data_IF_594832086145
#
_entry.id   IF_594832086145
#
_cell.length_a   1.000
_cell.length_b   1.000
_cell.length_c   1.000
_cell.angle_alpha   90.00
_cell.angle_beta   90.00
_cell.angle_gamma   90.00
#
_symmetry.space_group_name_H-M   'P 1'
#
loop_
_entity.id
_entity.type
_entity.pdbx_description
1 polymer ?
#
# COMPACT_ATOMS: atom_id res chain seq x y z
N UNK A 1 0.26 -11.16 -13.76
CA UNK A 1 -0.02 -10.11 -13.74
C UNK A 1 -1.48 -9.58 -14.06
N UNK A 2 -2.07 -8.10 -13.03
CA UNK A 2 -3.40 -8.09 -13.96
C UNK A 2 -3.18 -6.82 -14.66
N UNK A 3 -3.84 -7.38 -16.10
CA UNK A 3 -4.02 -6.70 -16.83
C UNK A 3 -5.47 -5.40 -17.16
N UNK A 4 -4.20 -4.05 -16.76
CA UNK A 4 -5.34 -2.65 -16.72
C UNK A 4 -5.18 -1.98 -16.96
N UNK A 5 -5.85 -1.24 -17.72
CA UNK A 5 -5.81 -0.12 -18.32
C UNK A 5 -5.14 1.01 -18.17
N UNK A 6 -5.41 1.41 -16.93
CA UNK A 6 -5.15 2.41 -16.27
C UNK A 6 -4.01 2.49 -15.67
N UNK A 7 -3.32 3.72 -15.57
CA UNK A 7 -1.83 4.33 -15.94
C UNK A 7 -1.45 4.22 -14.34
N UNK A 8 -0.22 3.76 -13.33
CA UNK A 8 0.57 3.23 -14.44
C UNK A 8 0.49 1.75 -14.88
N UNK A 9 -0.14 1.03 -14.60
CA UNK A 9 -0.13 0.02 -14.85
C UNK A 9 0.18 -0.55 -16.42
N UNK A 10 -0.39 0.05 -16.89
CA UNK A 10 -0.79 0.67 -18.32
C UNK A 10 0.86 0.53 -19.26
N UNK A 11 1.78 1.11 -18.52
CA UNK A 11 3.15 1.34 -19.20
C UNK A 11 3.82 -0.12 -19.18
N UNK A 12 3.52 -0.74 -18.12
CA UNK A 12 4.15 -2.43 -18.43
C UNK A 12 3.18 -3.25 -19.35
N UNK A 13 2.04 -2.54 -19.51
CA UNK A 13 1.29 -3.71 -20.91
C UNK A 13 1.94 -2.95 -21.97
N UNK A 14 1.93 -1.48 -22.18
CA UNK A 14 2.84 -0.70 -23.55
C UNK A 14 4.43 -1.33 -23.77
N UNK A 15 5.29 -1.52 -22.18
CA UNK A 15 6.18 -2.43 -22.60
C UNK A 15 6.43 -3.87 -23.09
N UNK A 16 5.25 -4.31 -22.59
CA UNK A 16 5.25 -5.73 -23.12
C UNK A 16 4.58 -6.39 -24.68
N UNK A 17 3.91 -4.77 -24.82
CA UNK A 17 3.63 -4.74 -27.02
C UNK A 17 4.78 -4.67 -27.35
N UNK A 18 5.73 -3.71 -27.12
CA UNK A 18 7.03 -3.07 -27.47
C UNK A 18 7.65 -4.32 -27.40
N UNK A 19 8.03 -4.68 -26.79
CA UNK A 19 9.29 -5.61 -26.98
C UNK A 19 9.11 -7.23 -26.07
N UNK A 20 7.83 -8.14 -26.73
CA UNK A 20 7.58 -9.19 -26.51
C UNK A 20 8.69 -10.37 -26.00
N UNK A 21 9.71 -9.85 -26.60
CA UNK A 21 10.66 -10.81 -26.63
C UNK A 21 11.39 -10.78 -25.23
N UNK A 22 10.95 -9.18 -24.36
CA UNK A 22 11.32 -9.24 -23.01
C UNK A 22 10.82 -9.38 -22.02
N UNK A 23 9.43 -9.54 -22.30
CA UNK A 23 8.68 -9.52 -21.83
C UNK A 23 8.34 -10.28 -20.44
N UNK A 24 8.83 -11.43 -20.48
CA UNK A 24 9.01 -12.60 -19.46
C UNK A 24 9.98 -12.17 -18.34
N UNK A 25 11.44 -11.73 -18.79
CA UNK A 25 11.96 -11.25 -18.19
C UNK A 25 11.87 -9.48 -17.85
N UNK A 26 10.88 -8.96 -17.63
CA UNK A 26 10.54 -7.95 -17.16
C UNK A 26 9.31 -8.28 -16.32
N UNK A 27 8.80 -9.31 -16.00
CA UNK A 27 7.76 -10.02 -15.09
C UNK A 27 8.38 -10.53 -14.32
N UNK A 28 9.62 -11.17 -14.55
CA UNK A 28 10.20 -11.99 -13.18
C UNK A 28 11.14 -10.81 -12.73
N UNK A 29 11.26 -9.73 -13.00
CA UNK A 29 12.02 -8.76 -12.55
C UNK A 29 10.94 -8.10 -11.83
N UNK A 30 9.89 -7.62 -12.13
CA UNK A 30 8.94 -7.39 -11.10
C UNK A 30 8.28 -7.99 -10.34
N UNK A 31 8.73 -9.57 -10.02
CA UNK A 31 8.02 -10.57 -8.95
C UNK A 31 8.90 -10.04 -7.89
N UNK A 32 10.56 -9.76 -8.11
CA UNK A 32 11.41 -9.54 -6.49
C UNK A 32 10.75 -7.92 -5.79
N UNK A 33 9.86 -7.25 -6.59
CA UNK A 33 9.52 -5.97 -5.97
C UNK A 33 8.10 -5.89 -5.23
N UNK A 34 7.30 -7.40 -5.60
CA UNK A 34 5.74 -7.44 -5.37
C UNK A 34 6.00 -7.44 -3.51
N UNK A 35 5.20 -6.75 -2.87
CA UNK A 35 5.17 -6.26 -1.77
C UNK A 35 4.76 -7.84 -0.61
N UNK A 36 4.31 -8.47 -1.45
CA UNK A 36 3.35 -9.47 -0.65
C UNK A 36 4.81 -10.66 -0.07
N UNK A 37 5.92 -10.85 -1.20
CA UNK A 37 6.63 -11.55 -0.79
C UNK A 37 8.08 -10.84 0.37
N UNK A 38 7.56 -9.73 0.75
CA UNK A 38 8.54 -9.03 2.04
C UNK A 38 7.15 -9.13 3.14
N UNK A 39 6.55 -8.91 3.02
CA UNK A 39 5.21 -9.49 4.20
C UNK A 39 5.11 -10.01 5.02
N UNK A 40 5.82 -11.19 5.34
CA UNK A 40 6.11 -11.36 6.18
C UNK A 40 7.67 -11.36 7.01
N UNK A 41 8.17 -10.80 6.79
CA UNK A 41 9.25 -10.26 7.14
C UNK A 41 8.72 -8.98 8.57
N UNK A 42 7.50 -8.30 8.19
CA UNK A 42 7.21 -7.04 8.53
C UNK A 42 6.33 -7.51 9.89
N UNK A 43 7.25 -7.28 10.97
CA UNK A 43 6.29 -7.98 12.25
C UNK A 43 6.09 -6.19 13.31
N UNK A 44 6.07 -5.54 12.89
CA UNK A 44 5.57 -4.36 13.39
C UNK A 44 4.09 -3.95 13.00
N UNK A 45 3.54 -3.64 14.08
CA UNK A 45 2.14 -3.30 14.04
C UNK A 45 1.99 -2.26 12.95
N UNK A 46 0.87 -2.52 12.25
CA UNK A 46 0.74 -2.00 10.67
C UNK A 46 -0.76 -1.39 10.77
N UNK A 47 -0.71 -0.03 10.06
CA UNK A 47 -1.99 0.71 9.72
C UNK A 47 -2.04 0.79 7.81
N UNK A 48 -2.88 -0.40 7.22
CA UNK A 48 -3.46 -0.46 5.71
C UNK A 48 -4.80 0.76 5.94
N UNK A 49 -3.66 2.04 4.46
CA UNK A 49 -5.24 3.04 4.33
C UNK A 49 -5.48 2.15 3.29
N UNK A 50 -6.77 1.75 3.03
CA UNK A 50 -7.27 1.24 1.72
C UNK A 50 -8.16 2.75 0.96
N UNK A 51 -8.53 2.64 -0.09
CA UNK A 51 -9.30 3.35 -1.01
C UNK A 51 -10.86 2.43 -1.04
N UNK A 52 -11.53 2.66 -1.81
CA UNK A 52 -13.00 2.34 -1.58
C UNK A 52 -12.86 0.48 -1.78
N UNK A 53 -12.09 0.06 -2.19
CA UNK A 53 -11.82 -1.58 -2.51
C UNK A 53 -10.78 -2.05 -1.43
N UNK A 54 -11.44 -2.41 -0.39
CA UNK A 54 -10.61 -2.77 0.90
C UNK A 54 -9.97 -4.34 0.15
N UNK A 55 -10.73 -4.98 -0.67
CA UNK A 55 -10.24 -6.11 -1.21
C UNK A 55 -8.65 -6.21 -2.03
N UNK A 56 -8.29 -5.51 -2.73
CA UNK A 56 -7.32 -5.19 -3.05
C UNK A 56 -6.03 -5.61 -2.36
N UNK A 57 -6.27 -4.74 -1.53
CA UNK A 57 -5.57 -4.99 -0.13
C UNK A 57 -4.89 -6.44 0.32
N UNK A 58 -6.34 -7.15 0.09
CA UNK A 58 -6.46 -8.57 1.08
C UNK A 58 -5.23 -9.30 0.86
N UNK A 59 -4.58 -10.00 -0.27
CA UNK A 59 -3.53 -10.44 -0.01
C UNK A 59 -2.45 -10.27 0.71
N UNK A 60 -1.98 -8.90 0.57
CA UNK A 60 -1.40 -7.92 1.31
C UNK A 60 -1.47 -8.47 3.22
N UNK A 61 -2.33 -8.04 3.32
CA UNK A 61 -2.67 -7.83 4.73
C UNK A 61 -3.09 -9.67 5.55
N UNK A 62 -2.83 -10.16 4.40
CA UNK A 62 -3.18 -11.95 5.19
C UNK A 62 -1.45 -12.22 5.09
N UNK A 63 -0.64 -11.59 4.27
CA UNK A 63 0.72 -12.15 4.48
C UNK A 63 1.65 -11.13 5.66
N UNK A 64 0.93 -9.85 5.74
CA UNK A 64 2.09 -9.37 7.05
C UNK A 64 2.32 -10.19 8.52
N UNK A 65 3.01 -10.61 8.99
CA UNK A 65 3.56 -11.11 10.26
C UNK A 65 3.01 -10.45 11.42
N UNK A 66 2.86 -9.27 11.42
CA UNK A 66 2.69 -8.11 12.66
C UNK A 66 0.79 -7.96 12.86
N UNK A 67 0.39 -7.68 13.51
CA UNK A 67 -0.79 -7.22 13.47
C UNK A 67 -0.98 -5.78 12.62
N UNK A 68 -2.20 -5.77 12.35
CA UNK A 68 -2.97 -5.14 10.69
C UNK A 68 -3.88 -4.81 11.40
N UNK A 69 -4.27 -3.29 11.08
CA UNK A 69 -5.58 -2.21 11.23
C UNK A 69 -5.73 -1.49 10.09
N UNK A 70 -6.95 -1.74 9.67
CA UNK A 70 -7.50 -0.83 8.51
C UNK A 70 -7.91 0.59 9.27
N UNK A 71 -7.76 1.57 7.31
CA UNK A 71 -8.23 2.78 7.62
C UNK A 71 -9.36 2.51 6.02
N UNK A 72 -10.56 2.94 6.22
CA UNK A 72 -10.90 3.38 5.04
C UNK A 72 -10.24 4.80 4.72
N UNK A 73 -10.04 5.31 3.33
CA UNK A 73 -9.68 6.35 3.09
C UNK A 73 -10.84 7.10 2.92
N UNK A 74 -10.77 8.80 3.33
CA UNK A 74 -11.67 9.33 3.70
C UNK A 74 -11.20 10.55 1.81
N UNK A 75 -10.61 9.76 1.02
CA UNK A 75 -9.76 10.48 -0.12
C UNK A 75 -9.64 11.67 0.67
N UNK A 76 -9.11 12.06 1.41
CA UNK A 76 -8.46 13.27 1.96
C UNK A 76 -7.15 13.41 2.64
N UNK A 77 -6.10 14.32 2.24
CA UNK A 77 -4.98 14.32 3.05
C UNK A 77 -5.00 14.76 4.22
N UNK A 78 -5.89 15.73 4.66
CA UNK A 78 -6.13 16.10 5.79
C UNK A 78 -6.55 14.99 6.94
N UNK A 79 -8.13 14.20 6.41
CA UNK A 79 -8.61 13.36 7.25
C UNK A 79 -7.97 11.96 7.76
N UNK A 80 -6.75 11.25 6.30
CA UNK A 80 -6.64 10.29 6.48
C UNK A 80 -4.98 10.33 7.23
N UNK A 81 -4.27 11.46 7.22
CA UNK A 81 -3.23 11.75 7.41
C UNK A 81 -3.32 12.58 9.37
N UNK A 82 -4.90 13.23 9.66
CA UNK A 82 -5.07 13.31 11.01
C UNK A 82 -5.53 11.51 11.70
N UNK A 83 -6.20 10.47 10.82
CA UNK A 83 -6.45 9.28 11.23
C UNK A 83 -5.22 8.24 11.67
N UNK A 84 -4.47 8.49 10.55
CA UNK A 84 -2.66 7.99 10.71
C UNK A 84 -1.90 8.20 11.69
N UNK A 85 -2.04 10.39 12.33
CA UNK A 85 -1.39 10.43 13.65
C UNK A 85 -1.52 9.88 14.50
N UNK A 86 -3.25 10.19 14.76
CA UNK A 86 -4.16 9.57 15.94
C UNK A 86 -3.79 8.28 15.83
N UNK A 87 -3.34 7.04 15.04
CA UNK A 87 -3.37 5.84 15.57
C UNK A 87 -1.68 5.72 16.18
N UNK A 88 -1.06 6.17 15.64
CA UNK A 88 0.18 6.22 16.15
C UNK A 88 0.47 6.93 17.82
N UNK A 89 -0.35 7.98 18.20
CA UNK A 89 -0.85 8.36 19.16
C UNK A 89 -1.42 7.42 20.14
N UNK A 90 -2.12 6.92 19.85
CA UNK A 90 -2.73 5.96 20.88
C UNK A 90 -1.74 4.52 20.65
N UNK A 91 -1.32 4.31 19.81
CA UNK A 91 -0.49 2.97 20.22
C UNK A 91 1.20 3.14 20.59
N UNK A 92 1.47 3.72 20.62
CA UNK A 92 2.52 3.76 21.59
C UNK A 92 2.66 4.91 22.69
N UNK A 93 1.02 5.97 23.03
CA UNK A 93 1.27 6.50 24.25
C UNK A 93 1.63 7.75 24.28
N UNK A 94 2.01 8.93 23.19
CA UNK A 94 2.78 9.92 22.83
C UNK A 94 1.81 11.14 23.11
N UNK A 95 0.70 10.51 23.68
CA UNK A 95 -0.33 11.62 24.46
C UNK A 95 -1.42 12.53 22.43
N UNK A 96 -0.90 13.83 22.31
CA UNK A 96 -1.99 14.27 20.99
C UNK A 96 -0.86 13.65 19.92
N UNK A 97 -1.62 13.85 18.76
CA UNK A 97 -1.56 13.38 17.81
C UNK A 97 0.10 14.69 16.98
N UNK A 98 0.66 14.60 16.67
CA UNK A 98 1.65 15.24 16.39
C UNK A 98 1.42 15.66 14.66
N UNK A 99 0.48 16.61 15.07
CA UNK A 99 0.25 17.60 13.31
C UNK A 99 0.84 18.36 12.60
N UNK A 100 1.09 18.17 11.60
CA UNK A 100 1.90 19.67 10.23
C UNK A 100 0.79 20.97 11.03
N UNK A 101 1.64 22.06 11.10
CA UNK A 101 0.61 23.31 11.28
C UNK A 101 -0.60 24.05 10.10
N UNK A 102 -0.77 23.29 9.43
CA UNK A 102 -1.55 23.48 8.17
C UNK A 102 -2.67 22.25 8.77
N UNK A 103 -2.85 22.02 9.56
CA UNK A 103 -3.88 20.89 9.61
C UNK A 103 -4.44 20.89 11.81
N UNK A 104 -3.61 22.01 11.96
CA UNK A 104 -4.01 22.14 13.46
C UNK A 104 -4.96 23.33 13.84
#
# INVERSE_FOLDING_TARGET
>A
AARSSAYPVEELNDFARTYPDQAAAMWQTLAYYEPVHFAGQVSCDTLIVTGDDALQTQPLVDALAGKVERHTSAHSGYRDGVAQATWLAQRYGVGEPVLPAAWQ
#
